data_IF_534982490889
#
_entry.id   IF_534982490889
#
_cell.length_a   1.000
_cell.length_b   1.000
_cell.length_c   1.000
_cell.angle_alpha   90.00
_cell.angle_beta   90.00
_cell.angle_gamma   90.00
#
_symmetry.space_group_name_H-M   'P 1'
#
loop_
_entity.id
_entity.type
_entity.pdbx_description
1 polymer ?
#
# COMPACT_ATOMS: atom_id res chain seq x y z
N UNK A 1 45.30 35.83 5.89
CA UNK A 1 45.01 34.91 5.40
C UNK A 1 43.68 34.38 5.90
N UNK A 2 42.74 34.50 4.92
CA UNK A 2 41.39 34.81 5.34
C UNK A 2 40.82 33.04 4.63
N UNK A 3 40.71 32.12 5.49
CA UNK A 3 40.26 31.00 4.77
C UNK A 3 38.61 30.95 4.35
N UNK A 4 38.45 30.51 2.90
CA UNK A 4 37.42 30.29 2.14
C UNK A 4 36.77 29.05 2.77
N UNK A 5 35.82 29.03 3.77
CA UNK A 5 34.78 27.77 4.17
C UNK A 5 33.88 27.94 2.87
N UNK A 6 33.92 26.67 1.87
CA UNK A 6 32.99 26.25 0.84
C UNK A 6 32.02 25.75 1.91
N UNK A 7 31.01 26.36 1.68
CA UNK A 7 29.60 26.18 2.48
C UNK A 7 29.25 25.40 0.52
N UNK A 8 29.30 23.73 1.00
CA UNK A 8 28.73 23.02 0.15
C UNK A 8 26.95 22.90 0.63
N UNK A 9 26.44 23.83 -0.63
CA UNK A 9 25.01 23.85 -0.75
C UNK A 9 24.67 21.96 -0.83
N UNK A 10 24.19 21.76 0.18
CA UNK A 10 23.06 20.65 -0.40
C UNK A 10 21.65 20.88 -1.22
N UNK A 11 22.27 20.82 -2.42
CA UNK A 11 20.98 20.70 -3.78
C UNK A 11 19.82 19.82 -2.81
N UNK A 12 18.56 20.53 -2.73
CA UNK A 12 17.29 19.22 -2.54
C UNK A 12 17.46 18.46 -3.63
N UNK A 13 17.70 17.11 -3.46
CA UNK A 13 17.36 16.08 -4.60
C UNK A 13 16.08 15.82 -4.73
N UNK A 14 15.55 16.54 -5.56
CA UNK A 14 14.46 16.72 -6.36
C UNK A 14 14.13 14.88 -7.14
N UNK A 15 14.38 13.77 -6.42
CA UNK A 15 14.23 12.87 -7.31
C UNK A 15 13.06 12.32 -7.91
N UNK A 16 13.13 12.97 -9.16
CA UNK A 16 11.35 12.49 -9.99
C UNK A 16 11.19 11.33 -10.07
N UNK A 17 11.91 10.69 -10.22
CA UNK A 17 12.25 9.15 -10.61
C UNK A 17 11.11 8.36 -9.76
N UNK A 18 10.09 7.80 -9.90
CA UNK A 18 9.38 6.88 -9.29
C UNK A 18 10.32 5.75 -8.58
N UNK A 19 10.13 5.75 -7.28
CA UNK A 19 11.21 4.64 -6.17
C UNK A 19 10.38 3.29 -6.69
N UNK A 20 11.52 2.36 -7.45
CA UNK A 20 12.02 0.96 -7.46
C UNK A 20 12.99 0.58 -6.42
N UNK A 21 12.80 -0.23 -5.96
CA UNK A 21 13.28 -1.33 -4.94
C UNK A 21 14.36 -2.33 -6.05
N UNK A 22 15.81 -2.02 -6.02
CA UNK A 22 16.52 -3.20 -7.41
C UNK A 22 16.58 -4.23 -6.44
N UNK A 23 16.76 -4.05 -5.22
CA UNK A 23 17.25 -5.48 -4.53
C UNK A 23 15.98 -5.92 -4.27
N UNK A 24 16.73 -8.09 -4.34
CA UNK A 24 15.12 -8.73 -4.11
C UNK A 24 14.82 -8.53 -2.57
N UNK A 25 15.76 -8.29 -1.93
CA UNK A 25 15.90 -8.32 -0.49
C UNK A 25 14.82 -7.29 0.38
N UNK A 26 15.37 -5.96 -0.45
CA UNK A 26 14.65 -4.83 -0.04
C UNK A 26 13.29 -5.32 -0.48
N UNK A 27 12.90 -5.67 -1.64
CA UNK A 27 11.56 -5.96 -2.22
C UNK A 27 10.97 -6.84 -0.82
N UNK A 28 11.48 -8.14 -0.67
CA UNK A 28 11.04 -8.98 0.48
C UNK A 28 10.59 -8.39 1.72
N UNK A 29 11.66 -7.34 2.25
CA UNK A 29 11.30 -6.76 3.36
C UNK A 29 10.10 -5.17 3.38
N UNK A 30 10.26 -4.61 1.83
CA UNK A 30 9.17 -3.97 1.54
C UNK A 30 8.02 -5.11 1.95
N UNK A 31 7.79 -5.90 1.18
CA UNK A 31 6.53 -6.49 1.11
C UNK A 31 5.63 -7.03 2.26
N UNK A 32 6.71 -7.58 3.19
CA UNK A 32 6.89 -8.28 4.42
C UNK A 32 6.05 -6.73 5.81
N UNK A 33 6.61 -5.60 5.51
CA UNK A 33 6.16 -4.52 6.43
C UNK A 33 5.01 -4.37 5.83
N UNK A 34 4.49 -3.77 4.69
CA UNK A 34 3.40 -3.33 3.74
C UNK A 34 2.54 -4.47 4.20
N UNK A 35 2.62 -5.73 3.98
CA UNK A 35 1.30 -6.75 4.53
C UNK A 35 1.44 -6.78 5.59
N UNK A 36 1.83 -6.92 7.22
CA UNK A 36 2.04 -6.68 8.58
C UNK A 36 1.35 -4.94 8.97
N UNK A 37 1.33 -4.26 7.83
CA UNK A 37 1.15 -3.07 8.83
C UNK A 37 -0.77 -3.02 8.33
N UNK A 38 -1.10 -3.82 6.58
CA UNK A 38 -2.20 -3.12 6.16
C UNK A 38 -3.18 -4.72 7.32
N UNK A 39 -2.39 -5.80 8.15
CA UNK A 39 -2.99 -6.86 8.65
C UNK A 39 -3.02 -6.20 9.87
N UNK A 40 -2.22 -5.72 10.37
CA UNK A 40 -2.47 -5.04 11.96
C UNK A 40 -3.46 -3.55 11.79
N UNK A 41 -3.80 -3.06 10.18
CA UNK A 41 -4.23 -1.71 10.51
C UNK A 41 -6.15 -1.88 10.81
N UNK A 42 -6.23 -3.38 10.69
CA UNK A 42 -7.52 -4.38 11.24
C UNK A 42 -8.13 -3.99 12.35
N UNK A 43 -6.89 -4.48 13.52
CA UNK A 43 -6.63 -4.49 14.74
C UNK A 43 -6.62 -3.15 15.59
N UNK A 44 -5.95 -2.59 15.02
CA UNK A 44 -5.78 -1.13 15.16
C UNK A 44 -5.74 -0.12 14.23
N UNK A 45 -6.96 0.23 13.74
CA UNK A 45 -7.26 1.24 12.67
C UNK A 45 -6.09 2.41 12.74
N UNK A 46 -5.43 3.33 11.73
CA UNK A 46 -4.57 4.57 12.10
C UNK A 46 -5.42 5.54 11.90
N UNK A 47 -5.47 6.82 12.23
CA UNK A 47 -6.64 8.01 12.04
C UNK A 47 -6.79 8.53 10.74
N UNK A 48 -5.51 8.27 10.12
CA UNK A 48 -5.30 8.82 8.95
C UNK A 48 -6.10 7.90 7.67
N UNK A 49 -6.16 6.33 7.94
CA UNK A 49 -7.17 5.73 6.64
C UNK A 49 -8.46 5.79 7.36
N UNK A 50 -8.86 6.52 6.29
CA UNK A 50 -10.22 6.74 5.83
C UNK A 50 -10.70 6.48 4.69
N UNK A 51 -10.21 5.48 3.92
CA UNK A 51 -10.57 5.09 2.62
C UNK A 51 -9.73 4.11 1.89
N UNK A 52 -9.72 3.51 1.11
CA UNK A 52 -9.13 2.34 0.26
C UNK A 52 -7.51 2.67 0.08
N UNK A 53 -7.58 4.04 -0.51
CA UNK A 53 -6.49 4.40 -0.75
C UNK A 53 -5.61 4.96 -0.23
N UNK A 54 -6.48 5.41 1.29
CA UNK A 54 -5.51 5.88 2.62
C UNK A 54 -4.95 4.21 3.07
N UNK A 55 -5.31 3.69 3.05
CA UNK A 55 -4.75 2.22 3.70
C UNK A 55 -3.37 1.54 3.00
N UNK A 56 -3.77 1.79 1.50
CA UNK A 56 -2.64 1.91 0.81
C UNK A 56 -1.24 2.65 1.11
N UNK A 57 -1.48 3.90 0.96
CA UNK A 57 -0.52 4.74 1.49
C UNK A 57 -0.21 4.61 2.49
N UNK A 58 -0.80 4.52 3.54
CA UNK A 58 -0.15 4.21 5.11
C UNK A 58 0.58 3.40 4.76
N UNK A 59 0.02 1.90 4.51
CA UNK A 59 1.00 0.68 4.51
C UNK A 59 2.45 0.89 3.90
N UNK A 60 2.42 1.90 2.85
CA UNK A 60 3.50 1.64 1.40
C UNK A 60 4.56 3.31 2.63
N UNK A 61 3.93 4.05 3.44
CA UNK A 61 4.87 5.15 3.93
C UNK A 61 5.12 4.61 5.11
N UNK A 62 4.73 3.21 5.77
CA UNK A 62 5.15 3.03 6.96
C UNK A 62 6.18 1.97 6.37
N UNK A 63 5.91 0.90 5.83
CA UNK A 63 6.70 -0.02 5.15
C UNK A 63 8.20 0.68 4.96
N UNK A 64 8.15 1.99 4.80
CA UNK A 64 9.29 2.40 4.31
C UNK A 64 10.05 3.16 4.86
N UNK A 65 10.06 3.11 6.38
CA UNK A 65 10.46 3.78 7.50
C UNK A 65 11.27 2.98 8.02
N UNK A 66 12.40 3.63 8.82
CA UNK A 66 12.55 2.86 10.03
C UNK A 66 11.70 2.69 11.04
N UNK A 67 12.43 0.91 11.28
CA UNK A 67 11.83 0.35 12.42
C UNK A 67 12.17 0.40 13.56
N UNK A 68 12.65 1.54 13.97
CA UNK A 68 13.23 2.00 15.63
C UNK A 68 12.67 1.00 16.04
N UNK A 69 13.09 0.48 17.75
CA UNK A 69 12.19 0.51 19.38
C UNK A 69 11.50 1.50 19.57
N UNK A 70 11.60 2.98 19.19
CA UNK A 70 10.76 4.14 18.90
C UNK A 70 9.28 3.92 18.41
N UNK A 71 10.01 3.47 17.05
CA UNK A 71 8.42 3.66 15.99
C UNK A 71 7.70 2.21 16.68
N UNK A 72 8.51 0.95 16.94
CA UNK A 72 7.73 0.00 17.46
C UNK A 72 7.06 0.17 18.59
N UNK A 73 7.06 0.79 19.52
CA UNK A 73 6.78 1.17 20.83
C UNK A 73 5.06 2.35 20.35
N UNK A 74 5.17 2.93 19.44
CA UNK A 74 4.46 3.89 19.01
C UNK A 74 3.40 2.74 18.34
N UNK A 75 4.09 2.35 17.31
CA UNK A 75 3.18 1.58 16.51
C UNK A 75 2.21 0.92 17.09
N UNK A 76 2.58 0.07 18.55
CA UNK A 76 1.27 -0.98 19.37
C UNK A 76 1.03 -2.10 18.49
N UNK A 77 1.84 -2.71 17.39
CA UNK A 77 1.77 -3.57 16.75
C UNK A 77 1.54 -5.22 17.73
N UNK A 78 0.24 -5.72 17.42
CA UNK A 78 -0.38 -6.76 17.92
C UNK A 78 0.82 -7.80 18.62
N UNK A 79 1.70 -7.81 17.69
CA UNK A 79 3.26 -8.68 17.81
C UNK A 79 4.19 -7.97 17.45
N UNK A 80 5.45 -8.33 18.01
CA UNK A 80 6.77 -7.73 17.60
C UNK A 80 7.39 -8.42 16.23
N UNK A 81 7.40 -8.33 14.86
CA UNK A 81 7.74 -8.53 13.81
C UNK A 81 9.28 -8.39 13.98
N UNK A 82 9.97 -9.57 13.57
CA UNK A 82 11.01 -9.79 13.29
C UNK A 82 11.18 -9.53 11.48
N UNK A 83 11.18 -9.01 11.08
CA UNK A 83 11.19 -7.81 9.77
C UNK A 83 12.69 -7.26 9.76
N UNK A 84 13.10 -7.15 8.59
CA UNK A 84 14.38 -6.31 8.23
C UNK A 84 13.90 -5.36 7.74
N UNK A 85 14.64 -4.33 7.79
CA UNK A 85 14.09 -3.18 7.15
C UNK A 85 14.26 -2.91 5.50
N UNK A 86 13.60 -2.13 4.98
CA UNK A 86 13.92 -1.31 3.75
C UNK A 86 15.46 -0.80 3.98
N UNK A 87 16.68 -0.88 2.91
CA UNK A 87 17.92 -0.33 3.21
C UNK A 87 18.11 0.62 2.06
N UNK A 88 17.73 0.44 1.05
CA UNK A 88 16.96 1.59 -0.34
C UNK A 88 16.22 2.61 0.09
N UNK A 89 16.43 3.29 1.36
CA UNK A 89 15.45 4.06 1.26
C UNK A 89 15.44 5.57 0.97
N UNK A 90 14.15 6.05 -0.01
CA UNK A 90 13.85 7.39 -0.02
C UNK A 90 13.46 8.61 1.14
N UNK A 91 14.36 9.14 2.04
CA UNK A 91 13.71 9.67 3.46
C UNK A 91 14.16 10.62 3.46
N UNK A 92 13.65 11.71 2.45
CA UNK A 92 13.98 13.12 3.01
C UNK A 92 14.31 13.15 4.16
N UNK A 93 14.65 13.84 4.62
CA UNK A 93 15.01 14.90 6.32
C UNK A 93 13.94 15.28 7.12
N UNK A 94 12.98 15.76 5.71
CA UNK A 94 11.95 16.46 6.48
C UNK A 94 10.70 15.25 6.94
N UNK A 95 10.89 14.28 6.95
CA UNK A 95 9.41 13.48 7.17
C UNK A 95 8.54 13.24 5.69
N UNK A 96 8.87 14.09 4.86
CA UNK A 96 7.61 13.82 3.73
C UNK A 96 8.38 12.97 2.79
N UNK A 97 7.26 12.03 2.16
CA UNK A 97 7.12 10.67 1.17
C UNK A 97 6.49 11.02 -0.13
N UNK A 98 7.21 11.58 -1.06
CA UNK A 98 6.36 11.92 -2.18
C UNK A 98 6.67 10.35 -2.90
N UNK A 99 5.64 9.49 -2.91
CA UNK A 99 6.13 7.98 -3.06
C UNK A 99 4.79 7.96 -4.62
N UNK A 100 4.29 8.61 -4.96
CA UNK A 100 3.15 8.15 -5.81
C UNK A 100 4.14 9.17 -7.34
N UNK A 101 3.61 8.62 -7.96
CA UNK A 101 3.71 9.34 -9.48
C UNK A 101 2.08 9.66 -9.86
N UNK A 102 1.66 11.15 -10.36
CA UNK A 102 0.29 11.18 -10.18
C UNK A 102 0.07 12.01 -11.69
N UNK A 103 0.81 11.61 -12.45
CA UNK A 103 0.66 11.86 -14.09
C UNK A 103 1.41 10.84 -14.71
N UNK A 104 1.55 10.84 -15.92
CA UNK A 104 2.41 10.50 -16.91
C UNK A 104 3.34 10.67 -17.28
N UNK A 105 4.20 10.09 -17.50
CA UNK A 105 5.84 10.23 -17.64
C UNK A 105 6.76 9.97 -17.22
N UNK A 106 7.80 10.03 -17.02
CA UNK A 106 9.08 9.85 -16.09
C UNK A 106 9.47 11.11 -15.38
N UNK A 107 9.09 12.07 -15.88
CA UNK A 107 9.51 13.66 -15.27
C UNK A 107 7.78 14.43 -14.37
N UNK A 108 6.82 12.87 -14.51
CA UNK A 108 5.64 13.53 -13.67
C UNK A 108 5.96 13.63 -12.11
N UNK A 109 5.27 14.60 -11.58
CA UNK A 109 5.48 15.00 -10.30
C UNK A 109 5.17 14.03 -9.44
N UNK A 110 6.15 13.35 -8.27
CA UNK A 110 5.93 12.61 -7.10
C UNK A 110 4.98 13.51 -6.37
N UNK A 111 3.79 12.85 -5.81
CA UNK A 111 3.10 13.07 -3.94
C UNK A 111 2.88 12.52 -3.10
N UNK A 112 2.75 12.98 -2.11
CA UNK A 112 2.17 12.08 -0.93
C UNK A 112 0.67 11.33 -1.02
N UNK A 113 -0.25 12.20 -1.74
CA UNK A 113 -1.33 11.67 -1.84
C UNK A 113 -1.38 11.13 -3.17
N UNK A 114 -2.46 10.04 -3.48
CA UNK A 114 -2.78 9.85 -4.55
C UNK A 114 -4.01 8.58 -4.16
N UNK A 115 -5.46 8.91 -5.15
CA UNK A 115 -6.60 7.96 -4.93
C UNK A 115 -6.10 6.89 -5.48
N UNK A 116 -7.05 5.82 -5.63
CA UNK A 116 -7.19 4.31 -5.86
C UNK A 116 -6.67 4.59 -7.60
N UNK A 117 -7.24 5.15 -8.17
CA UNK A 117 -7.35 5.21 -9.45
C UNK A 117 -5.91 5.54 -9.81
N UNK A 118 -5.12 6.84 -9.40
CA UNK A 118 -3.71 7.29 -9.47
C UNK A 118 -2.87 6.09 -9.07
N UNK A 119 -3.11 5.72 -8.03
CA UNK A 119 -2.55 4.24 -7.36
C UNK A 119 -2.36 3.21 -8.76
N UNK A 120 -3.50 2.75 -9.04
CA UNK A 120 -3.34 1.42 -10.52
C UNK A 120 -3.10 1.84 -11.87
N UNK A 121 -3.20 3.26 -11.77
CA UNK A 121 -2.43 3.86 -12.97
C UNK A 121 -1.29 3.98 -13.47
N UNK A 122 -0.72 4.95 -12.09
CA UNK A 122 0.60 5.42 -12.30
C UNK A 122 1.76 4.84 -11.29
N UNK A 123 1.18 4.01 -10.43
CA UNK A 123 2.11 3.40 -9.37
C UNK A 123 1.79 1.59 -8.72
N UNK A 124 1.16 0.92 -9.91
CA UNK A 124 0.83 -0.85 -10.49
C UNK A 124 1.06 -0.71 -11.46
N UNK A 125 1.40 -2.15 -11.36
CA UNK A 125 1.37 -2.67 -13.08
C UNK A 125 -0.30 -4.15 -12.82
N UNK A 126 -0.43 -4.40 -13.71
CA UNK A 126 -1.97 -5.33 -14.04
C UNK A 126 -1.00 -6.89 -13.94
N UNK A 127 -0.86 -7.78 -13.31
CA UNK A 127 -0.48 -9.02 -13.36
C UNK A 127 -1.36 -10.18 -13.73
N UNK A 128 -2.48 -9.94 -13.20
CA UNK A 128 -3.43 -11.48 -14.07
C UNK A 128 -5.38 -10.85 -12.96
N UNK A 129 -6.01 -11.31 -14.19
CA UNK A 129 -7.48 -11.23 -13.95
C UNK A 129 -7.40 -12.37 -13.17
N UNK A 130 -7.31 -13.66 -12.69
CA UNK A 130 -7.04 -14.44 -12.22
C UNK A 130 -6.36 -13.97 -11.04
N UNK A 131 -7.53 -14.52 -10.24
CA UNK A 131 -6.87 -13.91 -8.03
C UNK A 131 -5.68 -15.22 -7.85
N UNK A 132 -6.24 -16.32 -8.45
CA UNK A 132 -5.03 -17.49 -7.71
C UNK A 132 -3.38 -16.59 -8.35
N UNK A 133 -3.39 -15.99 -8.89
CA UNK A 133 -1.95 -15.38 -9.43
C UNK A 133 -1.57 -14.57 -8.31
N UNK A 134 -2.60 -13.73 -7.43
CA UNK A 134 -2.47 -12.72 -6.29
C UNK A 134 -1.69 -13.47 -5.55
N UNK A 135 -0.41 -12.54 -5.23
CA UNK A 135 0.80 -12.85 -4.03
C UNK A 135 0.56 -11.75 -3.39
N UNK A 136 0.74 -11.97 -1.67
CA UNK A 136 0.96 -10.78 -0.51
C UNK A 136 1.80 -9.67 -0.82
N UNK A 137 0.90 -8.89 -0.81
CA UNK A 137 1.67 -7.53 -0.90
C UNK A 137 0.59 -6.94 -2.76
N UNK A 138 -0.07 -7.77 -3.32
CA UNK A 138 -0.98 -7.55 -4.72
C UNK A 138 -2.20 -6.54 -3.75
N UNK A 139 -2.52 -5.79 -5.11
CA UNK A 139 -3.85 -5.00 -4.98
C UNK A 139 -5.05 -5.82 -5.70
N UNK A 140 -6.10 -6.02 -5.25
CA UNK A 140 -7.21 -6.31 -6.03
C UNK A 140 -8.17 -4.78 -6.75
N UNK A 141 -8.19 -4.86 -7.25
CA UNK A 141 -8.82 -3.69 -7.79
C UNK A 141 -10.00 -3.81 -8.97
N UNK A 142 -11.30 -3.12 -8.09
CA UNK A 142 -12.74 -2.87 -8.72
C UNK A 142 -12.96 -1.72 -9.12
N UNK A 143 -13.47 -1.82 -9.54
CA UNK A 143 -14.42 -0.15 -10.42
C UNK A 143 -15.90 -0.41 -10.66
N UNK A 144 -16.70 0.46 -10.02
CA UNK A 144 -18.22 0.28 -9.72
C UNK A 144 -18.37 1.85 -10.68
N UNK A 145 -18.72 2.13 -11.61
CA UNK A 145 -19.00 3.74 -12.15
C UNK A 145 -20.22 4.23 -11.73
N UNK A 146 -20.85 3.66 -11.33
CA UNK A 146 -22.61 3.73 -10.51
C UNK A 146 -22.47 4.13 -9.34
N UNK A 147 -21.13 4.54 -8.36
CA UNK A 147 -20.67 4.57 -7.26
C UNK A 147 -20.44 6.04 -7.06
N UNK A 148 -20.22 7.06 -6.00
CA UNK A 148 -19.55 8.00 -5.49
C UNK A 148 -18.21 8.23 -5.59
N UNK A 149 -17.59 7.04 -4.94
CA UNK A 149 -16.50 6.89 -5.27
C UNK A 149 -16.34 4.90 -6.05
N UNK A 150 -15.80 5.23 -7.04
CA UNK A 150 -16.44 3.93 -8.39
C UNK A 150 -15.18 3.13 -8.48
N UNK A 151 -13.78 3.61 -7.44
CA UNK A 151 -12.65 2.58 -7.84
C UNK A 151 -12.36 2.38 -6.27
N UNK A 152 -11.89 1.09 -5.92
CA UNK A 152 -11.85 0.17 -5.04
C UNK A 152 -10.24 -0.40 -4.87
N UNK A 153 -9.83 -0.66 -3.59
CA UNK A 153 -8.40 -1.16 -3.51
C UNK A 153 -8.50 -1.95 -2.81
N UNK A 154 -8.16 -3.58 -2.31
CA UNK A 154 -7.90 -4.23 -1.39
C UNK A 154 -6.58 -5.03 -1.88
N UNK A 155 -6.11 -5.04 -0.26
CA UNK A 155 -4.71 -5.33 -0.41
C UNK A 155 -4.98 -6.95 0.12
N UNK A 156 -3.85 -7.79 -0.79
CA UNK A 156 -3.79 -9.20 -0.56
C UNK A 156 -3.01 -9.60 0.62
N UNK A 157 -2.80 -9.77 1.59
CA UNK A 157 -2.48 -10.17 2.89
C UNK A 157 -1.79 -11.32 3.21
N UNK A 158 -2.29 -12.30 2.39
CA UNK A 158 -1.65 -13.71 2.12
C UNK A 158 -2.84 -14.28 4.17
N UNK A 159 -1.86 -15.35 4.41
CA UNK A 159 -1.95 -15.97 5.61
C UNK A 159 -1.61 -14.97 6.69
N UNK A 160 -2.55 -14.32 7.37
CA UNK A 160 -2.28 -13.65 8.88
C UNK A 160 -1.25 -14.10 9.43
N UNK A 161 -0.46 -12.52 10.21
CA UNK A 161 0.60 -12.90 11.64
C UNK A 161 -0.28 -12.72 12.57
N UNK A 162 -1.66 -12.02 12.82
CA UNK A 162 -2.45 -11.91 14.25
C UNK A 162 -3.88 -13.24 14.11
N UNK A 163 -3.83 -13.65 12.98
CA UNK A 163 -4.92 -14.82 13.12
C UNK A 163 -4.40 -16.24 13.10
N UNK A 164 -4.44 -17.06 13.71
CA UNK A 164 -3.81 -18.42 13.87
C UNK A 164 -4.82 -19.44 12.44
N UNK A 165 -6.41 -18.52 12.15
CA UNK A 165 -6.60 -19.40 11.55
C UNK A 165 -6.12 -19.43 9.64
N UNK A 166 -6.28 -20.73 9.00
CA UNK A 166 -5.56 -21.10 7.95
C UNK A 166 -6.59 -20.33 6.99
N UNK A 167 -5.52 -19.94 6.09
CA UNK A 167 -5.92 -19.13 4.35
C UNK A 167 -5.42 -18.21 4.22
N UNK A 168 -5.70 -17.47 3.20
CA UNK A 168 -5.43 -16.29 2.72
C UNK A 168 -6.77 -15.16 2.76
N UNK A 169 -6.19 -14.03 3.57
CA UNK A 169 -6.58 -12.81 4.26
C UNK A 169 -7.06 -11.62 3.20
N UNK A 170 -7.61 -10.78 2.80
CA UNK A 170 -7.95 -9.53 2.09
C UNK A 170 -8.28 -8.74 2.94
N UNK A 171 -7.04 -7.62 3.58
CA UNK A 171 -7.59 -6.04 4.01
C UNK A 171 -8.28 -5.01 2.77
N UNK A 172 -9.27 -4.14 3.74
CA UNK A 172 -9.40 -3.78 3.03
C UNK A 172 -10.30 -2.20 3.61
N UNK A 173 -10.29 -0.99 3.58
CA UNK A 173 -11.21 -0.14 3.93
C UNK A 173 -12.71 0.22 2.96
N UNK A 174 -13.84 -0.22 3.79
CA UNK A 174 -14.96 0.04 3.02
C UNK A 174 -15.57 1.31 2.53
N UNK A 175 -14.37 2.55 2.58
CA UNK A 175 -14.78 4.06 2.28
C UNK A 175 -15.78 4.73 2.79
N UNK A 176 -16.18 6.02 3.24
CA UNK A 176 -17.10 6.67 3.26
C UNK A 176 -18.74 6.65 3.07
N UNK A 177 -19.54 6.54 3.53
CA UNK A 177 -20.78 6.74 2.70
C UNK A 177 -21.93 7.78 3.12
N UNK A 178 -22.75 8.15 3.15
CA UNK A 178 -23.95 8.88 3.67
C UNK A 178 -23.81 8.92 5.17
N UNK A 179 -23.77 7.75 5.48
CA UNK A 179 -23.90 7.15 7.14
C UNK A 179 -23.09 7.16 8.17
N UNK A 180 -21.95 6.87 7.13
CA UNK A 180 -20.72 6.16 8.30
C UNK A 180 -19.23 6.89 7.31
N UNK A 181 -18.31 6.74 8.39
CA UNK A 181 -16.69 7.21 7.95
C UNK A 181 -16.18 6.00 7.35
N UNK A 182 -16.79 4.62 7.04
CA UNK A 182 -16.52 3.08 7.04
C UNK A 182 -15.83 2.88 8.03
N UNK A 183 -14.86 1.62 7.22
CA UNK A 183 -14.37 1.02 8.60
C UNK A 183 -13.44 -0.07 7.63
N UNK A 184 -12.40 -0.40 8.02
CA UNK A 184 -11.12 -1.47 7.48
C UNK A 184 -11.90 -2.84 8.34
N UNK A 185 -11.84 -3.54 7.09
CA UNK A 185 -12.39 -4.87 7.05
C UNK A 185 -11.41 -5.68 6.35
N UNK A 186 -11.11 -7.07 7.20
CA UNK A 186 -10.28 -8.37 7.13
C UNK A 186 -11.22 -9.47 6.78
N UNK A 187 -10.69 -9.92 5.56
CA UNK A 187 -12.06 -11.00 5.35
C UNK A 187 -11.28 -12.17 4.35
N UNK A 188 -11.57 -13.40 4.50
CA UNK A 188 -11.06 -14.52 3.84
C UNK A 188 -10.89 -14.25 2.35
N UNK A 189 -9.80 -14.74 1.80
CA UNK A 189 -9.90 -14.86 0.20
C UNK A 189 -11.23 -15.68 -0.56
N UNK A 190 -11.34 -16.83 0.17
CA UNK A 190 -12.49 -17.97 0.24
C UNK A 190 -13.95 -17.01 0.19
N UNK A 191 -14.13 -16.13 1.39
CA UNK A 191 -15.27 -15.76 1.16
C UNK A 191 -15.70 -14.36 0.36
N UNK A 192 -14.64 -13.82 0.07
CA UNK A 192 -14.43 -12.91 -1.04
C UNK A 192 -15.54 -13.19 -2.21
N UNK A 193 -14.13 -14.22 -2.79
CA UNK A 193 -15.14 -15.56 -3.73
C UNK A 193 -16.15 -15.56 -3.93
N UNK A 194 -16.85 -15.72 -2.56
CA UNK A 194 -18.55 -16.06 -1.92
C UNK A 194 -19.23 -14.93 -1.87
N UNK A 195 -18.91 -13.64 -1.75
CA UNK A 195 -19.20 -12.21 -1.09
C UNK A 195 -20.21 -12.19 -1.58
N UNK A 196 -21.81 -12.38 -1.14
CA UNK A 196 -23.75 -12.17 -1.19
C UNK A 196 -23.52 -10.85 -2.57
N UNK A 197 -22.87 -9.96 -2.67
CA UNK A 197 -22.99 -8.97 -3.63
C UNK A 197 -22.04 -9.73 -5.29
N UNK A 198 -22.40 -10.07 -6.00
CA UNK A 198 -21.49 -10.61 -7.03
C UNK A 198 -20.61 -9.77 -7.33
N UNK A 199 -20.72 -8.12 -7.28
CA UNK A 199 -19.34 -7.06 -7.99
C UNK A 199 -18.42 -6.97 -6.75
N UNK A 200 -18.40 -7.74 -5.40
CA UNK A 200 -17.21 -7.66 -5.13
C UNK A 200 -16.49 -8.90 -4.84
N UNK A 201 -17.23 -10.04 -6.46
CA UNK A 201 -16.62 -10.98 -6.54
C UNK A 201 -15.01 -10.66 -7.19
N UNK A 202 -13.86 -11.53 -6.57
CA UNK A 202 -12.74 -11.01 -7.49
C UNK A 202 -12.68 -12.01 -8.62
N UNK A 203 -13.77 -12.49 -9.33
CA UNK A 203 -13.66 -13.42 -10.15
C UNK A 203 -13.30 -12.45 -11.36
N UNK A 204 -12.94 -13.06 -13.04
CA UNK A 204 -13.00 -13.16 -13.94
C UNK A 204 -13.96 -12.60 -14.95
N UNK A 205 -15.01 -13.41 -15.03
CA UNK A 205 -16.74 -12.94 -15.29
C UNK A 205 -16.95 -11.83 -14.30
N UNK A 206 -16.46 -11.29 -13.51
CA UNK A 206 -17.22 -9.75 -12.89
C UNK A 206 -16.85 -8.40 -13.35
N UNK A 207 -17.60 -8.18 -13.80
CA UNK A 207 -16.70 -6.76 -15.13
C UNK A 207 -16.50 -5.67 -14.03
N UNK A 208 -17.24 -5.66 -12.74
CA UNK A 208 -16.30 -4.53 -11.38
C UNK A 208 -14.87 -4.94 -10.88
N UNK A 209 -14.62 -6.13 -11.42
CA UNK A 209 -12.98 -7.22 -10.74
C UNK A 209 -12.46 -6.02 -12.33
N UNK A 210 -11.33 -5.04 -12.39
CA UNK A 210 -10.47 -5.10 -13.22
C UNK A 210 -9.26 -6.09 -12.96
N UNK A 211 -8.98 -6.10 -12.06
CA UNK A 211 -7.71 -7.53 -11.84
C UNK A 211 -6.76 -7.26 -10.25
N UNK A 212 -6.06 -7.97 -11.04
CA UNK A 212 -4.56 -7.94 -9.70
C UNK A 212 -3.75 -7.21 -10.17
N UNK A 213 -2.81 -6.19 -9.24
CA UNK A 213 -2.12 -5.52 -9.22
C UNK A 213 -1.09 -5.59 -8.84
N UNK A 214 0.10 -4.88 -9.14
CA UNK A 214 1.39 -4.76 -8.60
C UNK A 214 2.00 -3.38 -8.06
N UNK A 215 2.30 -3.35 -7.00
CA UNK A 215 3.35 -2.17 -7.03
C UNK A 215 4.35 -1.87 -7.52
N UNK A 216 4.58 -1.06 -8.13
CA UNK A 216 5.83 -0.60 -9.13
C UNK A 216 7.54 -0.55 -8.54
N UNK A 217 7.10 -0.74 -7.05
CA UNK A 217 8.25 -0.32 -6.18
C UNK A 217 8.93 -1.52 -6.11
N UNK A 218 7.82 -2.48 -6.04
CA UNK A 218 8.41 -4.08 -5.81
C UNK A 218 8.28 -4.94 -6.98
N UNK A 219 8.49 -4.76 -8.48
CA UNK A 219 8.65 -5.21 -9.75
C UNK A 219 9.80 -5.66 -10.78
#
# INVERSE_FOLDING_TARGET
MIGLDRLVGLMPITSTAQMRLADESDRAAFRGWFVLLADAAFYQPPAEVTDCAALVRYAMREALRPHTAEWLRRARLPVAPALPDVTARPIPSNGQLPLFRIAAGDSAPLAEFADARTIVRWNARLVSREVSDARPGDLLYFRQPSQRQPDHLMIVIGPSRFDPSSGDFIVYHTGPDEQTSGEIRKVRLSDLLRHPAPRWRPLPANEAFIGVFRLIAVT
#
